data_IF_051552328092
#
_entry.id   IF_051552328092
#
_cell.length_a   1.000
_cell.length_b   1.000
_cell.length_c   1.000
_cell.angle_alpha   90.00
_cell.angle_beta   90.00
_cell.angle_gamma   90.00
#
_symmetry.space_group_name_H-M   'P 1'
#
loop_
_entity.id
_entity.type
_entity.pdbx_description
1 polymer ?
2 polymer ?
3 non-polymer ?
4 water ?
#
# COMPACT_ATOMS: atom_id res chain seq x y z
N UNK A 2 -7.77 -19.63 -3.41
CA UNK A 2 -7.67 -20.52 -2.25
C UNK A 2 -6.46 -21.44 -2.42
N UNK A 3 -6.13 -22.18 -1.37
CA UNK A 3 -5.02 -23.12 -1.41
C UNK A 3 -5.62 -24.50 -1.41
N UNK A 4 -5.69 -25.12 -2.60
CA UNK A 4 -6.37 -26.40 -2.82
C UNK A 4 -5.42 -27.57 -2.97
N UNK A 5 -6.00 -28.77 -2.82
CA UNK A 5 -5.26 -30.02 -2.95
C UNK A 5 -5.55 -30.68 -4.28
N UNK A 6 -4.53 -31.29 -4.90
CA UNK A 6 -4.69 -31.98 -6.18
C UNK A 6 -5.67 -33.14 -6.08
N UNK A 7 -6.58 -33.25 -7.05
CA UNK A 7 -7.54 -34.33 -7.19
C UNK A 7 -6.91 -35.21 -8.27
N UNK A 8 -6.54 -36.45 -7.93
CA UNK A 8 -5.80 -37.25 -8.90
C UNK A 8 -6.21 -38.69 -8.96
N UNK A 9 -5.86 -39.34 -10.09
CA UNK A 9 -6.12 -40.75 -10.37
C UNK A 9 -5.49 -41.59 -9.26
N UNK A 10 -6.33 -42.34 -8.55
CA UNK A 10 -5.90 -43.24 -7.49
C UNK A 10 -5.64 -42.70 -6.10
N UNK A 11 -6.11 -41.48 -5.81
CA UNK A 11 -5.91 -40.91 -4.48
C UNK A 11 -6.87 -41.53 -3.47
N UNK A 12 -6.51 -41.47 -2.19
CA UNK A 12 -7.41 -41.88 -1.12
C UNK A 12 -8.24 -40.64 -0.73
N UNK A 13 -9.38 -40.84 -0.07
CA UNK A 13 -10.29 -39.78 0.39
C UNK A 13 -10.64 -38.77 -0.72
N UNK A 14 -10.88 -39.28 -1.93
CA UNK A 14 -11.21 -38.47 -3.11
C UNK A 14 -12.38 -37.52 -2.95
N UNK A 15 -13.53 -38.05 -2.46
CA UNK A 15 -14.75 -37.27 -2.24
C UNK A 15 -14.51 -36.14 -1.24
N UNK A 16 -13.80 -36.46 -0.12
CA UNK A 16 -13.43 -35.53 0.93
C UNK A 16 -12.55 -34.41 0.36
N UNK A 17 -11.52 -34.78 -0.47
CA UNK A 17 -10.61 -33.79 -1.09
C UNK A 17 -11.36 -32.84 -2.03
N UNK A 18 -12.22 -33.40 -2.90
CA UNK A 18 -13.05 -32.63 -3.85
C UNK A 18 -13.92 -31.67 -3.05
N UNK A 19 -14.62 -32.18 -2.02
CA UNK A 19 -15.48 -31.34 -1.17
C UNK A 19 -14.71 -30.19 -0.49
N UNK A 20 -13.53 -30.51 0.11
CA UNK A 20 -12.65 -29.55 0.79
C UNK A 20 -12.27 -28.42 -0.18
N UNK A 21 -11.86 -28.78 -1.41
CA UNK A 21 -11.46 -27.83 -2.45
C UNK A 21 -12.61 -26.95 -2.86
N UNK A 22 -13.80 -27.55 -3.06
CA UNK A 22 -15.00 -26.80 -3.42
C UNK A 22 -15.36 -25.81 -2.34
N UNK A 23 -15.27 -26.24 -1.08
CA UNK A 23 -15.60 -25.38 0.05
C UNK A 23 -14.63 -24.23 0.18
N UNK A 24 -13.32 -24.48 0.03
CA UNK A 24 -12.29 -23.42 0.14
C UNK A 24 -12.45 -22.40 -0.98
N UNK A 25 -12.69 -22.87 -2.21
CA UNK A 25 -12.93 -21.99 -3.34
C UNK A 25 -14.20 -21.14 -3.11
N UNK A 26 -15.30 -21.82 -2.74
CA UNK A 26 -16.57 -21.17 -2.48
C UNK A 26 -16.48 -20.11 -1.39
N UNK A 27 -15.65 -20.36 -0.34
CA UNK A 27 -15.46 -19.41 0.75
C UNK A 27 -14.99 -18.06 0.20
N UNK A 28 -14.08 -18.07 -0.81
CA UNK A 28 -13.55 -16.86 -1.44
C UNK A 28 -14.50 -16.10 -2.34
N UNK A 29 -15.67 -16.69 -2.61
CA UNK A 29 -16.72 -15.98 -3.34
C UNK A 29 -17.50 -15.09 -2.34
N UNK A 30 -17.31 -15.28 -1.02
CA UNK A 30 -18.00 -14.47 0.01
C UNK A 30 -17.04 -13.46 0.59
N UNK A 31 -15.81 -13.90 0.96
CA UNK A 31 -14.79 -13.03 1.54
C UNK A 31 -13.39 -13.64 1.46
N UNK A 32 -12.40 -12.79 1.70
CA UNK A 32 -11.01 -13.20 1.77
C UNK A 32 -10.32 -13.47 0.44
N UNK A 33 -9.15 -14.10 0.53
CA UNK A 33 -8.35 -14.37 -0.65
C UNK A 33 -7.96 -13.09 -1.37
N UNK A 34 -7.79 -13.19 -2.70
CA UNK A 34 -7.38 -12.03 -3.47
C UNK A 34 -8.55 -11.42 -4.25
N UNK A 35 -9.79 -11.72 -3.86
CA UNK A 35 -10.93 -11.16 -4.59
C UNK A 35 -11.61 -10.00 -3.88
N UNK A 36 -12.08 -9.03 -4.66
CA UNK A 36 -12.80 -7.88 -4.12
C UNK A 36 -14.25 -8.30 -4.02
N UNK A 37 -14.86 -8.07 -2.84
CA UNK A 37 -16.24 -8.44 -2.56
C UNK A 37 -17.19 -7.28 -2.41
N UNK A 38 -18.48 -7.58 -2.50
CA UNK A 38 -19.56 -6.60 -2.36
C UNK A 38 -19.80 -6.24 -0.88
N UNK A 39 -19.04 -6.85 0.06
CA UNK A 39 -19.09 -6.53 1.49
C UNK A 39 -17.67 -6.58 2.05
N UNK A 40 -17.52 -6.08 3.27
CA UNK A 40 -16.25 -6.13 3.97
C UNK A 40 -15.26 -5.02 3.70
N UNK A 41 -14.45 -4.71 4.72
CA UNK A 41 -13.41 -3.69 4.62
C UNK A 41 -12.23 -4.32 3.91
N UNK A 42 -11.89 -3.81 2.72
CA UNK A 42 -10.82 -4.41 1.92
C UNK A 42 -9.82 -3.41 1.40
N UNK A 43 -8.59 -3.88 1.24
CA UNK A 43 -7.48 -3.09 0.71
C UNK A 43 -7.16 -3.68 -0.66
N UNK A 44 -7.11 -2.80 -1.66
CA UNK A 44 -7.00 -3.15 -3.07
C UNK A 44 -5.80 -2.46 -3.73
N UNK A 45 -4.84 -3.27 -4.20
CA UNK A 45 -3.65 -2.78 -4.90
C UNK A 45 -3.86 -2.86 -6.43
N UNK A 46 -3.01 -2.18 -7.19
CA UNK A 46 -3.07 -2.15 -8.64
C UNK A 46 -3.84 -0.95 -9.18
N UNK A 47 -3.55 -0.58 -10.43
CA UNK A 47 -4.25 0.52 -11.10
C UNK A 47 -5.64 0.01 -11.47
N UNK A 48 -6.68 0.69 -11.00
CA UNK A 48 -8.05 0.28 -11.30
C UNK A 48 -8.72 1.35 -12.16
N UNK A 49 -9.12 0.97 -13.37
CA UNK A 49 -9.77 1.87 -14.32
C UNK A 49 -11.25 1.51 -14.41
N UNK A 50 -12.14 2.44 -13.99
CA UNK A 50 -13.58 2.26 -14.09
C UNK A 50 -14.03 2.95 -15.38
N UNK A 51 -14.51 2.17 -16.35
CA UNK A 51 -14.94 2.72 -17.65
C UNK A 51 -16.34 3.31 -17.60
N UNK A 52 -17.10 2.92 -16.59
CA UNK A 52 -18.46 3.40 -16.39
C UNK A 52 -18.60 4.50 -15.35
N UNK A 53 -19.79 4.63 -14.79
CA UNK A 53 -20.11 5.61 -13.77
C UNK A 53 -19.88 5.04 -12.40
N UNK A 54 -19.32 5.86 -11.52
CA UNK A 54 -19.02 5.47 -10.14
C UNK A 54 -19.78 6.38 -9.19
N UNK A 55 -20.42 5.77 -8.18
CA UNK A 55 -21.10 6.51 -7.12
C UNK A 55 -20.47 6.11 -5.77
N UNK A 56 -20.18 7.10 -4.92
CA UNK A 56 -19.67 6.87 -3.56
C UNK A 56 -20.67 7.51 -2.62
N UNK A 57 -21.36 6.70 -1.79
CA UNK A 57 -22.37 7.17 -0.83
C UNK A 57 -21.79 7.65 0.48
N UNK A 58 -20.60 7.14 0.81
CA UNK A 58 -19.91 7.54 2.02
C UNK A 58 -18.92 8.65 1.71
N UNK A 59 -17.82 8.69 2.44
CA UNK A 59 -16.79 9.69 2.17
C UNK A 59 -15.82 9.13 1.14
N UNK A 60 -15.16 10.04 0.42
CA UNK A 60 -14.12 9.72 -0.54
C UNK A 60 -12.87 10.43 -0.05
N UNK A 61 -11.92 9.66 0.49
CA UNK A 61 -10.71 10.24 1.06
C UNK A 61 -9.52 10.13 0.11
N UNK A 62 -8.90 11.27 -0.22
CA UNK A 62 -7.74 11.32 -1.12
C UNK A 62 -6.50 11.71 -0.31
N UNK A 63 -5.26 11.56 -0.85
CA UNK A 63 -4.07 11.97 -0.07
C UNK A 63 -4.11 13.47 0.23
N UNK A 64 -3.70 13.85 1.43
CA UNK A 64 -3.74 15.23 1.91
C UNK A 64 -2.43 15.67 2.56
N UNK A 65 -2.07 16.96 2.37
CA UNK A 65 -0.90 17.55 3.02
C UNK A 65 -1.13 19.03 3.20
N UNK A 66 -0.71 19.58 4.35
CA UNK A 66 -0.85 20.98 4.65
C UNK A 66 0.47 21.70 4.79
N UNK A 67 0.44 23.01 4.54
CA UNK A 67 1.59 23.89 4.69
C UNK A 67 1.06 25.27 4.94
N UNK A 68 1.73 26.00 5.82
CA UNK A 68 1.40 27.40 6.07
C UNK A 68 2.69 28.16 6.32
N UNK A 69 2.74 29.39 5.83
CA UNK A 69 3.92 30.21 6.04
C UNK A 69 3.69 31.67 5.72
N UNK A 70 4.56 32.51 6.27
CA UNK A 70 4.47 33.93 5.97
C UNK A 70 5.23 34.16 4.68
N UNK A 71 4.51 34.47 3.59
CA UNK A 71 5.13 34.73 2.29
C UNK A 71 6.08 35.92 2.35
N UNK A 72 5.64 36.95 3.06
CA UNK A 72 6.37 38.20 3.25
C UNK A 72 5.46 39.33 3.62
N UNK A 73 6.04 40.35 4.24
CA UNK A 73 5.33 41.55 4.67
C UNK A 73 4.16 41.32 5.60
N UNK A 74 4.17 40.18 6.30
CA UNK A 74 3.12 39.80 7.25
C UNK A 74 1.99 38.96 6.65
N UNK A 75 2.00 38.79 5.32
CA UNK A 75 0.98 38.00 4.65
C UNK A 75 1.24 36.51 4.86
N UNK A 76 0.22 35.81 5.35
CA UNK A 76 0.29 34.37 5.61
C UNK A 76 -0.52 33.62 4.56
N UNK A 77 0.03 32.55 4.02
CA UNK A 77 -0.72 31.72 3.09
C UNK A 77 -0.82 30.30 3.68
N UNK A 78 -2.04 29.81 3.91
CA UNK A 78 -2.28 28.48 4.46
C UNK A 78 -2.84 27.62 3.36
N UNK A 79 -2.19 26.48 3.14
CA UNK A 79 -2.54 25.57 2.06
C UNK A 79 -2.85 24.17 2.52
N UNK A 80 -3.74 23.50 1.79
CA UNK A 80 -4.02 22.09 1.95
C UNK A 80 -4.26 21.47 0.59
N UNK A 81 -3.36 20.54 0.21
CA UNK A 81 -3.43 19.80 -1.03
C UNK A 81 -4.32 18.57 -0.79
N UNK A 82 -5.32 18.36 -1.66
CA UNK A 82 -6.25 17.23 -1.64
C UNK A 82 -6.32 16.75 -3.08
N UNK A 83 -5.59 15.68 -3.40
CA UNK A 83 -5.51 15.18 -4.77
C UNK A 83 -4.75 16.17 -5.62
N UNK A 84 -5.37 16.65 -6.71
CA UNK A 84 -4.75 17.63 -7.62
C UNK A 84 -5.28 19.07 -7.37
N UNK A 85 -5.93 19.30 -6.22
CA UNK A 85 -6.43 20.63 -5.89
C UNK A 85 -5.73 21.14 -4.64
N UNK A 86 -5.41 22.45 -4.62
CA UNK A 86 -4.88 23.07 -3.41
C UNK A 86 -5.92 24.04 -2.88
N UNK A 87 -6.34 23.83 -1.63
CA UNK A 87 -7.24 24.74 -0.93
C UNK A 87 -6.36 25.80 -0.28
N UNK A 88 -6.64 27.07 -0.54
CA UNK A 88 -5.83 28.12 0.07
C UNK A 88 -6.68 29.05 0.94
N UNK A 89 -6.02 29.71 1.87
CA UNK A 89 -6.62 30.73 2.71
C UNK A 89 -5.55 31.79 2.96
N UNK A 90 -5.84 33.04 2.57
CA UNK A 90 -4.91 34.14 2.78
C UNK A 90 -5.18 34.68 4.20
N UNK A 91 -4.12 34.89 4.96
CA UNK A 91 -4.25 35.42 6.31
C UNK A 91 -3.16 36.42 6.65
N UNK A 92 -3.02 36.67 7.93
CA UNK A 92 -2.02 37.59 8.44
C UNK A 92 -2.48 39.03 8.43
N UNK A 93 -1.50 39.92 8.47
CA UNK A 93 -1.72 41.36 8.54
C UNK A 93 -0.45 42.01 8.05
N UNK A 94 -0.60 42.97 7.12
CA UNK A 94 0.53 43.66 6.51
C UNK A 94 1.33 44.37 7.60
N UNK A 95 2.58 43.96 7.78
CA UNK A 95 3.46 44.44 8.85
C UNK A 95 4.63 45.31 8.42
N UNK A 96 4.86 45.42 7.10
CA UNK A 96 5.91 46.24 6.48
C UNK A 96 5.45 46.57 5.08
N UNK A 97 6.08 47.57 4.42
CA UNK A 97 5.71 48.00 3.08
C UNK A 97 5.95 46.94 2.04
N UNK A 98 4.90 46.65 1.27
CA UNK A 98 4.98 45.69 0.17
C UNK A 98 4.83 46.52 -1.09
N UNK A 99 5.88 46.58 -1.91
CA UNK A 99 5.82 47.36 -3.14
C UNK A 99 4.93 46.70 -4.18
N UNK A 100 4.30 47.52 -5.04
CA UNK A 100 3.51 47.04 -6.15
C UNK A 100 4.36 46.13 -7.04
N UNK A 101 3.82 44.95 -7.42
CA UNK A 101 4.51 43.97 -8.29
C UNK A 101 5.73 43.27 -7.71
N UNK A 102 5.92 43.35 -6.39
CA UNK A 102 7.08 42.79 -5.73
C UNK A 102 6.96 41.32 -5.42
N UNK A 103 8.11 40.64 -5.38
CA UNK A 103 8.18 39.26 -4.95
C UNK A 103 8.10 39.25 -3.41
N UNK A 104 7.45 38.20 -2.86
CA UNK A 104 7.33 37.97 -1.41
C UNK A 104 8.41 36.94 -1.11
N UNK A 105 9.44 37.38 -0.37
CA UNK A 105 10.68 36.62 -0.20
C UNK A 105 10.99 36.02 1.17
N UNK A 106 10.03 36.09 2.11
CA UNK A 106 10.21 35.48 3.43
C UNK A 106 10.11 33.95 3.31
N UNK A 107 9.08 33.45 2.58
CA UNK A 107 8.89 32.03 2.33
C UNK A 107 8.38 31.84 0.93
N UNK A 108 8.90 30.81 0.25
CA UNK A 108 8.38 30.41 -1.05
C UNK A 108 7.38 29.29 -0.78
N UNK A 109 6.38 29.11 -1.66
CA UNK A 109 5.46 27.99 -1.54
C UNK A 109 6.29 26.72 -1.88
N UNK A 110 6.25 25.65 -1.05
CA UNK A 110 7.04 24.43 -1.35
C UNK A 110 6.66 23.81 -2.69
N UNK A 111 7.66 23.21 -3.38
CA UNK A 111 7.46 22.61 -4.70
C UNK A 111 6.21 21.74 -4.86
N UNK A 112 5.89 20.94 -3.85
CA UNK A 112 4.74 20.03 -3.93
C UNK A 112 3.37 20.73 -3.97
N UNK A 113 3.34 22.04 -3.64
CA UNK A 113 2.11 22.85 -3.68
C UNK A 113 2.13 23.85 -4.84
N UNK A 114 3.19 23.79 -5.65
CA UNK A 114 3.34 24.71 -6.77
C UNK A 114 2.56 24.31 -8.00
N UNK A 115 1.84 25.26 -8.62
CA UNK A 115 1.06 24.92 -9.82
C UNK A 115 1.94 24.82 -11.07
N UNK A 116 1.34 24.31 -12.16
CA UNK A 116 2.00 24.16 -13.45
C UNK A 116 2.24 25.54 -14.05
N UNK A 117 1.20 26.39 -14.00
CA UNK A 117 1.17 27.76 -14.53
C UNK A 117 0.80 28.71 -13.42
N UNK A 118 1.15 29.99 -13.57
CA UNK A 118 0.86 31.07 -12.64
C UNK A 118 -0.62 31.07 -12.26
N UNK A 119 -0.90 31.03 -10.96
CA UNK A 119 -2.27 31.11 -10.44
C UNK A 119 -2.42 32.44 -9.71
N UNK A 120 -3.50 33.18 -10.00
CA UNK A 120 -3.74 34.48 -9.40
C UNK A 120 -4.80 34.34 -8.32
N UNK A 121 -4.40 34.48 -7.05
CA UNK A 121 -5.31 34.31 -5.92
C UNK A 121 -5.88 35.67 -5.50
N UNK A 122 -7.17 35.87 -5.75
CA UNK A 122 -7.81 37.17 -5.46
C UNK A 122 -8.15 37.24 -3.98
N UNK A 123 -7.83 38.39 -3.39
CA UNK A 123 -8.12 38.64 -2.00
C UNK A 123 -8.76 39.99 -1.78
N UNK A 124 -9.16 40.24 -0.54
CA UNK A 124 -9.82 41.49 -0.17
C UNK A 124 -9.26 41.98 1.17
N UNK A 125 -9.21 43.30 1.34
CA UNK A 125 -8.70 43.94 2.56
C UNK A 125 -9.86 44.29 3.46
N UNK A 126 -9.83 43.83 4.72
CA UNK A 126 -10.89 44.15 5.68
C UNK A 126 -11.18 45.68 5.74
N UNK A 127 -12.46 46.00 5.83
CA UNK A 127 -12.95 47.35 6.15
C UNK A 127 -13.15 48.36 5.05
N UNK A 128 -12.90 47.95 3.81
CA UNK A 128 -13.08 48.83 2.67
C UNK A 128 -13.48 48.00 1.47
N UNK A 129 -13.32 48.60 0.28
CA UNK A 129 -13.69 47.96 -0.98
C UNK A 129 -12.47 47.44 -1.76
N UNK A 130 -11.28 47.38 -1.11
CA UNK A 130 -10.04 47.08 -1.82
C UNK A 130 -9.78 45.62 -2.06
N UNK A 131 -9.44 45.26 -3.32
CA UNK A 131 -9.03 43.91 -3.68
C UNK A 131 -7.60 43.89 -4.13
N UNK A 132 -6.98 42.72 -4.07
CA UNK A 132 -5.63 42.52 -4.58
C UNK A 132 -5.60 41.09 -5.14
N UNK A 133 -4.47 40.71 -5.70
CA UNK A 133 -4.22 39.31 -6.00
C UNK A 133 -2.76 39.02 -5.75
N UNK A 134 -2.47 37.78 -5.38
CA UNK A 134 -1.12 37.27 -5.17
C UNK A 134 -0.94 36.17 -6.19
N UNK A 135 0.13 36.23 -7.01
CA UNK A 135 0.41 35.17 -7.95
C UNK A 135 1.27 34.13 -7.32
N UNK A 136 0.94 32.86 -7.58
CA UNK A 136 1.79 31.75 -7.22
C UNK A 136 2.31 31.19 -8.56
N UNK A 137 3.58 31.45 -8.94
CA UNK A 137 4.11 30.82 -10.16
C UNK A 137 4.61 29.40 -9.86
N UNK A 138 5.06 28.66 -10.90
CA UNK A 138 5.60 27.31 -10.71
C UNK A 138 6.80 27.27 -9.77
N UNK A 139 7.55 28.39 -9.65
CA UNK A 139 8.71 28.51 -8.75
C UNK A 139 8.31 28.62 -7.26
N UNK A 140 7.06 28.97 -6.99
CA UNK A 140 6.62 29.18 -5.61
C UNK A 140 7.00 30.52 -5.01
N UNK A 141 7.65 31.38 -5.82
CA UNK A 141 8.07 32.73 -5.37
C UNK A 141 6.87 33.63 -5.67
N UNK A 142 6.03 33.82 -4.65
CA UNK A 142 4.80 34.57 -4.79
C UNK A 142 5.01 36.05 -5.07
N UNK A 143 4.07 36.66 -5.80
CA UNK A 143 4.18 38.06 -6.18
C UNK A 143 2.91 38.81 -5.80
N UNK A 144 3.07 39.99 -5.21
CA UNK A 144 1.97 40.87 -4.79
C UNK A 144 1.57 41.75 -5.96
N UNK A 145 0.29 41.69 -6.36
CA UNK A 145 -0.21 42.51 -7.45
C UNK A 145 -1.20 43.59 -7.08
N UNK A 146 -1.23 43.94 -5.80
CA UNK A 146 -1.97 45.11 -5.36
C UNK A 146 -1.04 46.30 -5.57
N UNK A 147 -1.42 47.52 -5.14
CA UNK A 147 -0.49 48.65 -5.24
C UNK A 147 0.47 48.60 -4.04
N UNK A 148 1.39 49.56 -3.93
CA UNK A 148 2.24 49.62 -2.75
C UNK A 148 1.33 49.78 -1.51
N UNK A 149 1.54 48.92 -0.50
CA UNK A 149 0.70 48.90 0.71
C UNK A 149 1.54 48.62 1.95
N UNK A 150 1.23 49.31 3.06
CA UNK A 150 2.01 49.16 4.28
C UNK A 150 1.21 48.74 5.49
N UNK A 151 -0.10 48.51 5.31
CA UNK A 151 -0.98 48.09 6.40
C UNK A 151 -2.21 47.39 5.84
N UNK A 152 -2.95 46.76 6.73
CA UNK A 152 -4.21 46.13 6.34
C UNK A 152 -4.26 44.65 6.61
N UNK A 153 -5.48 44.11 6.55
CA UNK A 153 -5.77 42.72 6.86
C UNK A 153 -6.23 42.01 5.60
N UNK A 154 -5.32 41.23 4.97
CA UNK A 154 -5.67 40.53 3.72
C UNK A 154 -6.34 39.17 3.96
N UNK A 155 -7.41 38.88 3.19
CA UNK A 155 -8.19 37.65 3.33
C UNK A 155 -8.65 37.12 1.99
N UNK A 156 -8.95 35.82 1.95
CA UNK A 156 -9.47 35.19 0.76
C UNK A 156 -9.25 33.69 0.76
N UNK A 157 -10.34 32.96 0.54
CA UNK A 157 -10.37 31.49 0.53
C UNK A 157 -10.78 31.00 -0.85
N UNK A 158 -10.08 30.00 -1.36
CA UNK A 158 -10.40 29.44 -2.66
C UNK A 158 -9.55 28.24 -2.96
N UNK A 159 -9.41 27.94 -4.24
CA UNK A 159 -8.55 26.83 -4.66
C UNK A 159 -7.78 27.19 -5.92
N UNK A 160 -6.71 26.44 -6.18
CA UNK A 160 -5.99 26.50 -7.44
C UNK A 160 -5.53 25.07 -7.77
N UNK A 161 -5.31 24.74 -9.06
CA UNK A 161 -4.94 23.34 -9.42
C UNK A 161 -3.44 23.07 -9.40
N UNK A 162 -3.11 21.80 -9.19
CA UNK A 162 -1.76 21.25 -9.17
C UNK A 162 -1.69 19.98 -10.02
N UNK A 163 -0.47 19.56 -10.40
CA UNK A 163 -0.30 18.30 -11.14
C UNK A 163 0.08 17.15 -10.21
N UNK B 2 6.48 -5.76 14.87
CA UNK B 2 5.75 -6.22 13.68
C UNK B 2 6.68 -6.36 12.45
N UNK B 3 7.46 -7.45 12.41
CA UNK B 3 8.41 -7.72 11.34
C UNK B 3 8.49 -9.21 11.00
N UNK B 4 8.74 -9.50 9.71
CA UNK B 4 8.95 -10.84 9.16
C UNK B 4 10.26 -10.73 8.39
N UNK B 5 11.32 -11.37 8.90
CA UNK B 5 12.66 -11.28 8.29
C UNK B 5 13.07 -12.61 7.69
N UNK B 6 13.31 -12.63 6.37
CA UNK B 6 13.71 -13.82 5.61
C UNK B 6 15.22 -13.88 5.43
N UNK B 7 15.71 -15.09 5.13
CA UNK B 7 17.10 -15.44 4.81
C UNK B 7 17.14 -16.84 4.21
N UNK B 8 18.25 -17.19 3.57
CA UNK B 8 18.45 -18.52 3.01
C UNK B 8 18.37 -18.68 1.51
N UNK B 9 17.95 -17.62 0.83
CA UNK B 9 17.85 -17.65 -0.63
C UNK B 9 19.21 -17.60 -1.28
N UNK B 10 19.30 -18.08 -2.50
CA UNK B 10 20.56 -18.06 -3.23
C UNK B 10 20.46 -18.74 -4.56
N UNK B 11 21.62 -18.93 -5.20
CA UNK B 11 21.70 -19.58 -6.50
C UNK B 11 22.10 -21.03 -6.32
N UNK B 12 21.36 -21.92 -6.97
CA UNK B 12 21.61 -23.35 -6.92
C UNK B 12 21.39 -23.95 -8.31
N UNK B 13 21.94 -25.14 -8.57
CA UNK B 13 21.75 -25.85 -9.81
C UNK B 13 20.49 -26.73 -9.67
N UNK B 14 19.81 -27.16 -10.76
CA UNK B 14 18.67 -28.09 -10.60
C UNK B 14 19.10 -29.37 -9.89
N UNK B 15 18.23 -29.85 -8.99
CA UNK B 15 18.49 -31.01 -8.15
C UNK B 15 19.05 -30.59 -6.81
N UNK B 16 19.45 -29.32 -6.73
CA UNK B 16 19.99 -28.68 -5.54
C UNK B 16 18.97 -28.48 -4.42
N UNK B 17 19.47 -28.02 -3.28
CA UNK B 17 18.71 -27.81 -2.05
C UNK B 17 18.98 -26.42 -1.49
N UNK B 18 18.03 -25.90 -0.71
CA UNK B 18 18.09 -24.60 -0.08
C UNK B 18 17.14 -24.62 1.12
N UNK B 19 17.43 -23.82 2.14
CA UNK B 19 16.61 -23.74 3.34
C UNK B 19 16.32 -22.30 3.68
N UNK B 20 15.04 -21.90 3.58
CA UNK B 20 14.63 -20.55 3.90
C UNK B 20 14.18 -20.49 5.36
N UNK B 21 14.34 -19.32 5.98
CA UNK B 21 13.94 -19.05 7.37
C UNK B 21 13.19 -17.75 7.44
N UNK B 22 12.17 -17.68 8.32
CA UNK B 22 11.46 -16.44 8.52
C UNK B 22 11.30 -16.14 10.00
N UNK B 23 11.87 -15.01 10.46
CA UNK B 23 11.83 -14.56 11.84
C UNK B 23 10.62 -13.65 12.03
N UNK B 24 9.57 -14.19 12.64
CA UNK B 24 8.31 -13.51 12.87
C UNK B 24 8.19 -13.01 14.30
N UNK B 25 8.06 -11.69 14.47
CA UNK B 25 7.91 -11.12 15.81
C UNK B 25 6.90 -9.96 15.76
N UNK B 26 6.39 -9.59 16.93
CA UNK B 26 5.49 -8.46 17.07
C UNK B 26 4.01 -8.72 16.95
N UNK B 27 3.56 -9.98 17.02
CA UNK B 27 2.13 -10.29 16.94
C UNK B 27 1.78 -11.59 17.61
N UNK B 28 0.50 -11.74 17.96
CA UNK B 28 -0.04 -12.86 18.73
C UNK B 28 0.37 -14.30 18.37
N UNK B 29 -0.04 -14.84 17.20
CA UNK B 29 0.24 -16.23 16.73
C UNK B 29 -0.95 -17.16 16.89
N UNK B 30 -1.75 -16.91 17.93
CA UNK B 30 -2.95 -17.67 18.24
C UNK B 30 -3.84 -17.80 17.02
N UNK B 31 -3.96 -16.71 16.25
CA UNK B 31 -4.85 -16.66 15.10
C UNK B 31 -4.15 -16.75 13.74
N UNK B 32 -2.83 -16.88 13.75
CA UNK B 32 -2.08 -16.83 12.51
C UNK B 32 -1.49 -18.11 11.97
N UNK B 33 -1.26 -18.09 10.67
CA UNK B 33 -0.50 -19.08 9.94
C UNK B 33 0.60 -18.25 9.34
N UNK B 34 1.81 -18.81 9.33
CA UNK B 34 2.96 -18.15 8.75
C UNK B 34 3.45 -19.07 7.64
N UNK B 35 3.83 -18.47 6.53
CA UNK B 35 4.23 -19.29 5.42
C UNK B 35 4.93 -18.54 4.33
N UNK B 36 4.95 -19.15 3.17
CA UNK B 36 5.69 -18.65 2.04
C UNK B 36 4.85 -18.56 0.80
N UNK B 37 4.95 -17.44 0.09
CA UNK B 37 4.58 -17.39 -1.32
C UNK B 37 5.81 -17.30 -2.21
N UNK B 38 5.58 -17.22 -3.52
CA UNK B 38 6.64 -16.87 -4.47
C UNK B 38 6.08 -16.12 -5.67
N UNK B 39 6.93 -15.39 -6.36
CA UNK B 39 6.51 -14.57 -7.49
C UNK B 39 7.68 -14.28 -8.44
N UNK B 40 7.51 -14.66 -9.70
CA UNK B 40 8.28 -14.06 -10.78
C UNK B 40 8.19 -12.55 -10.76
N UNK B 41 9.29 -11.85 -11.28
CA UNK B 41 8.88 -10.56 -11.86
C UNK B 41 7.78 -10.72 -12.92
N UNK B 42 7.58 -11.95 -13.38
CA UNK B 42 6.64 -12.21 -14.45
C UNK B 42 5.47 -13.06 -14.01
N UNK B 43 4.74 -12.59 -13.01
CA UNK B 43 3.62 -13.35 -12.44
C UNK B 43 2.92 -12.56 -11.34
N UNK B 44 1.77 -13.05 -10.91
CA UNK B 44 1.27 -12.76 -9.57
C UNK B 44 1.86 -13.73 -8.55
N UNK B 45 1.63 -13.45 -7.27
CA UNK B 45 2.05 -14.36 -6.19
C UNK B 45 1.34 -15.70 -6.31
N UNK B 46 2.04 -16.76 -5.92
CA UNK B 46 1.39 -18.03 -5.59
C UNK B 46 1.80 -18.52 -4.21
N UNK B 47 0.84 -19.05 -3.47
CA UNK B 47 1.13 -19.68 -2.18
C UNK B 47 1.94 -20.95 -2.36
N UNK B 48 2.94 -21.14 -1.49
CA UNK B 48 3.84 -22.30 -1.53
C UNK B 48 3.55 -23.26 -0.38
N UNK B 49 3.69 -22.78 0.86
CA UNK B 49 3.50 -23.62 2.03
C UNK B 49 3.31 -22.78 3.26
N UNK B 50 2.37 -23.17 4.14
CA UNK B 50 2.09 -22.43 5.37
C UNK B 50 1.90 -23.38 6.52
N UNK B 51 2.09 -22.85 7.73
CA UNK B 51 1.93 -23.62 8.95
C UNK B 51 1.11 -22.83 9.97
N UNK B 52 0.11 -23.47 10.60
CA UNK B 52 -0.69 -22.86 11.67
C UNK B 52 0.26 -22.65 12.87
N UNK B 53 0.28 -21.43 13.43
CA UNK B 53 1.18 -21.12 14.55
C UNK B 53 0.65 -21.65 15.87
N UNK B 54 -0.60 -22.13 15.89
CA UNK B 54 -1.21 -22.71 17.07
C UNK B 54 -1.03 -24.22 17.10
N UNK B 55 -1.81 -24.95 16.27
CA UNK B 55 -1.88 -26.42 16.17
C UNK B 55 -0.89 -27.10 15.21
N UNK B 56 -0.13 -26.31 14.47
CA UNK B 56 0.87 -26.83 13.55
C UNK B 56 0.38 -27.47 12.27
N UNK B 57 -0.96 -27.40 11.96
CA UNK B 57 -1.45 -27.95 10.67
C UNK B 57 -0.82 -27.20 9.52
N UNK B 58 -0.58 -27.90 8.42
CA UNK B 58 0.16 -27.33 7.29
C UNK B 58 -0.57 -27.43 5.99
N UNK B 59 -0.08 -26.64 5.02
CA UNK B 59 -0.48 -26.68 3.64
C UNK B 59 0.81 -26.69 2.81
N UNK B 60 0.86 -27.50 1.75
CA UNK B 60 1.96 -27.56 0.79
C UNK B 60 1.33 -27.61 -0.59
N UNK B 61 1.70 -26.66 -1.46
CA UNK B 61 1.17 -26.54 -2.82
C UNK B 61 1.52 -27.77 -3.67
N UNK B 62 0.62 -28.13 -4.62
CA UNK B 62 0.78 -29.27 -5.51
C UNK B 62 2.08 -29.23 -6.30
N UNK B 63 2.44 -28.04 -6.85
CA UNK B 63 3.67 -27.81 -7.62
C UNK B 63 4.95 -28.18 -6.85
N UNK B 64 4.87 -28.27 -5.51
CA UNK B 64 6.03 -28.53 -4.65
C UNK B 64 5.89 -29.74 -3.70
N UNK B 65 4.75 -30.49 -3.76
CA UNK B 65 4.55 -31.64 -2.86
C UNK B 65 5.60 -32.72 -3.11
N UNK B 66 6.19 -33.18 -2.00
CA UNK B 66 7.23 -34.21 -1.99
C UNK B 66 8.63 -33.65 -2.09
N UNK B 67 8.77 -32.32 -2.31
CA UNK B 67 10.04 -31.64 -2.47
C UNK B 67 10.27 -30.56 -1.40
N UNK B 68 9.23 -29.78 -1.08
CA UNK B 68 9.31 -28.71 -0.08
C UNK B 68 8.54 -29.09 1.16
N UNK B 69 9.14 -28.87 2.34
CA UNK B 69 8.55 -29.15 3.66
C UNK B 69 8.72 -27.95 4.60
N UNK B 70 7.63 -27.57 5.31
CA UNK B 70 7.61 -26.43 6.23
C UNK B 70 7.80 -26.86 7.71
N UNK B 71 8.50 -26.05 8.51
CA UNK B 71 8.78 -26.29 9.93
C UNK B 71 8.64 -25.00 10.70
N UNK B 72 8.48 -25.11 12.01
CA UNK B 72 8.37 -23.95 12.84
C UNK B 72 9.08 -24.18 14.16
N UNK B 73 9.28 -23.10 14.89
CA UNK B 73 9.74 -23.05 16.25
C UNK B 73 9.34 -21.72 16.87
N UNK B 74 8.29 -21.79 17.66
CA UNK B 74 7.75 -20.66 18.38
C UNK B 74 8.57 -20.58 19.66
N UNK B 75 9.47 -19.60 19.69
CA UNK B 75 10.44 -19.26 20.75
C UNK B 75 11.43 -18.34 20.04
N UNK B 76 11.98 -18.83 18.92
CA UNK B 76 12.88 -18.08 18.07
C UNK B 76 12.04 -17.23 17.11
N UNK B 77 10.69 -17.44 17.17
CA UNK B 77 9.67 -16.75 16.35
C UNK B 77 9.99 -16.99 14.88
N UNK B 78 10.41 -18.23 14.54
CA UNK B 78 10.94 -18.58 13.23
C UNK B 78 10.32 -19.79 12.54
N UNK B 79 9.99 -19.63 11.23
CA UNK B 79 9.43 -20.69 10.37
C UNK B 79 10.46 -21.04 9.28
N UNK B 80 10.56 -22.33 8.90
CA UNK B 80 11.52 -22.84 7.90
C UNK B 80 10.91 -23.49 6.69
N UNK B 81 11.53 -23.29 5.51
CA UNK B 81 11.09 -23.99 4.31
C UNK B 81 12.27 -24.78 3.77
N UNK B 82 12.22 -26.11 3.86
CA UNK B 82 13.28 -26.97 3.33
C UNK B 82 12.93 -27.26 1.90
N UNK B 83 13.73 -26.74 0.97
CA UNK B 83 13.47 -26.92 -0.46
C UNK B 83 14.46 -27.89 -1.08
N UNK B 84 13.98 -29.09 -1.41
CA UNK B 84 14.79 -30.15 -2.00
C UNK B 84 14.41 -30.36 -3.44
N UNK B 85 15.28 -31.08 -4.21
CA UNK B 85 15.08 -31.40 -5.62
C UNK B 85 14.58 -30.17 -6.40
N UNK B 86 15.32 -29.05 -6.26
CA UNK B 86 14.96 -27.77 -6.88
C UNK B 86 14.97 -27.83 -8.41
N UNK B 87 13.96 -27.19 -9.02
CA UNK B 87 13.74 -27.15 -10.47
C UNK B 87 13.86 -25.72 -10.98
N UNK B 88 14.16 -25.55 -12.28
CA UNK B 88 14.26 -24.23 -12.93
C UNK B 88 13.04 -23.34 -12.64
N UNK B 89 11.83 -23.93 -12.68
CA UNK B 89 10.55 -23.26 -12.45
C UNK B 89 10.31 -22.84 -10.98
N UNK B 90 11.22 -23.21 -10.06
CA UNK B 90 11.11 -22.78 -8.66
C UNK B 90 11.76 -21.41 -8.49
N UNK B 91 12.47 -20.92 -9.54
CA UNK B 91 13.10 -19.59 -9.51
C UNK B 91 12.02 -18.53 -9.28
N UNK B 92 12.19 -17.70 -8.25
CA UNK B 92 11.25 -16.64 -7.87
C UNK B 92 11.77 -15.92 -6.66
N UNK B 93 11.10 -14.84 -6.29
CA UNK B 93 11.39 -14.24 -5.02
C UNK B 93 10.38 -14.80 -4.03
N UNK B 94 10.86 -15.32 -2.91
CA UNK B 94 10.01 -15.96 -1.92
C UNK B 94 9.75 -15.01 -0.77
N UNK B 95 8.49 -14.78 -0.47
CA UNK B 95 8.06 -13.85 0.58
C UNK B 95 7.50 -14.58 1.76
N UNK B 96 7.96 -14.21 2.96
CA UNK B 96 7.37 -14.74 4.17
C UNK B 96 6.05 -13.97 4.35
N UNK B 97 5.02 -14.65 4.83
CA UNK B 97 3.71 -14.04 5.00
C UNK B 97 3.03 -14.54 6.25
N UNK B 98 2.24 -13.67 6.88
CA UNK B 98 1.47 -14.01 8.07
C UNK B 98 0.04 -13.63 7.84
N UNK B 99 -0.87 -14.58 7.99
CA UNK B 99 -2.28 -14.31 7.78
C UNK B 99 -3.22 -15.13 8.63
N UNK B 100 -4.41 -14.57 8.86
CA UNK B 100 -5.51 -15.23 9.54
C UNK B 100 -6.14 -16.10 8.46
N UNK B 101 -6.67 -17.27 8.85
CA UNK B 101 -7.12 -18.24 7.87
C UNK B 101 -8.24 -19.11 8.34
N UNK B 102 -8.82 -19.85 7.40
CA UNK B 102 -9.81 -20.91 7.66
C UNK B 102 -9.38 -22.14 6.88
N UNK B 103 -9.68 -23.33 7.40
CA UNK B 103 -9.39 -24.57 6.70
C UNK B 103 -10.67 -25.35 6.46
N UNK B 104 -10.67 -26.15 5.40
CA UNK B 104 -11.73 -27.05 4.98
C UNK B 104 -10.97 -28.33 4.71
N UNK B 105 -10.77 -29.11 5.77
CA UNK B 105 -9.95 -30.31 5.70
C UNK B 105 -8.52 -29.92 5.37
N UNK B 106 -8.02 -30.39 4.23
CA UNK B 106 -6.67 -30.12 3.76
C UNK B 106 -6.56 -28.81 2.93
N UNK B 107 -7.70 -28.21 2.55
CA UNK B 107 -7.75 -26.96 1.77
C UNK B 107 -7.80 -25.72 2.68
N UNK B 108 -7.14 -24.64 2.27
CA UNK B 108 -7.09 -23.41 3.09
C UNK B 108 -7.59 -22.18 2.34
N UNK B 109 -7.92 -21.13 3.12
CA UNK B 109 -8.23 -19.80 2.59
C UNK B 109 -7.75 -18.74 3.60
N UNK B 110 -7.03 -17.72 3.11
CA UNK B 110 -6.59 -16.61 3.96
C UNK B 110 -7.74 -15.60 3.97
N UNK B 111 -8.12 -15.13 5.17
CA UNK B 111 -9.31 -14.30 5.39
C UNK B 111 -9.17 -12.79 5.49
N UNK B 112 -7.93 -12.29 5.43
CA UNK B 112 -7.62 -10.86 5.55
C UNK B 112 -8.25 -10.01 4.46
N UNK B 113 -8.51 -8.74 4.80
CA UNK B 113 -9.11 -7.78 3.87
C UNK B 113 -8.16 -7.30 2.79
N UNK B 114 -6.87 -7.49 2.99
CA UNK B 114 -5.85 -7.05 2.04
C UNK B 114 -5.47 -8.09 1.00
N UNK B 115 -4.54 -7.69 0.09
CA UNK B 115 -4.07 -8.57 -0.99
C UNK B 115 -3.71 -9.97 -0.53
N UNK B 116 -4.23 -10.99 -1.26
CA UNK B 116 -4.01 -12.42 -0.98
C UNK B 116 -4.57 -12.90 0.40
N UNK B 117 -5.32 -12.04 1.09
CA UNK B 117 -5.90 -12.31 2.40
C UNK B 117 -4.88 -12.31 3.51
N UNK B 118 -3.68 -11.75 3.23
CA UNK B 118 -2.52 -11.72 4.13
C UNK B 118 -2.40 -10.39 4.86
N UNK B 119 -2.05 -10.43 6.15
CA UNK B 119 -1.90 -9.24 6.98
C UNK B 119 -0.50 -8.62 6.87
N UNK B 120 0.57 -9.45 6.98
CA UNK B 120 1.95 -8.98 6.95
C UNK B 120 2.83 -9.76 6.00
N UNK B 121 3.77 -9.04 5.38
CA UNK B 121 4.71 -9.59 4.43
C UNK B 121 6.14 -9.26 4.80
N UNK B 122 7.03 -10.18 4.48
CA UNK B 122 8.47 -9.97 4.58
C UNK B 122 8.94 -9.26 3.32
N UNK B 123 10.23 -8.91 3.25
CA UNK B 123 10.82 -8.18 2.12
C UNK B 123 11.08 -9.08 0.91
N UNK B 124 11.18 -10.38 1.16
CA UNK B 124 11.44 -11.36 0.11
C UNK B 124 12.87 -11.81 0.04
N UNK B 125 13.07 -13.07 -0.35
CA UNK B 125 14.38 -13.70 -0.54
C UNK B 125 14.39 -14.33 -1.92
N UNK B 126 15.40 -14.00 -2.73
CA UNK B 126 15.51 -14.53 -4.09
C UNK B 126 16.08 -15.95 -4.10
N UNK B 127 15.38 -16.86 -4.79
CA UNK B 127 15.79 -18.25 -5.01
C UNK B 127 15.99 -18.38 -6.53
N UNK B 128 17.22 -18.71 -6.96
CA UNK B 128 17.53 -18.85 -8.38
C UNK B 128 18.04 -20.25 -8.67
N UNK B 129 17.34 -20.92 -9.60
CA UNK B 129 17.70 -22.27 -10.00
C UNK B 129 18.11 -22.22 -11.46
N UNK B 130 19.42 -22.40 -11.73
CA UNK B 130 19.94 -22.36 -13.09
C UNK B 130 21.11 -23.30 -13.32
N UNK B 131 21.23 -23.80 -14.57
CA UNK B 131 22.25 -24.73 -15.04
C UNK B 131 23.66 -24.13 -15.00
#
# INVERSE_FOLDING_TARGET
MASIKKVYRGMKNGAETINDDLEAINSELTSGGNVVHKTGDETIAGKKTFTGNVEVNGSLTLPTKSWSGELGGGIILSLRKKGTTVEYSIGGEISSSILANSNLVNRSVPNEFCPRNRCSLVGHMVGGWNAFHIDIPSSGVCQWFGPTASSGTPRGTGTYPID
DVQLVESGGGLVQPGGSLRLSCEASGFSFDDYAIGWFRQAPGKEREGVSYISMSDGRTYVADSVTGRFTISSDNAKNTVYLQMNSLKLEDTAVYYCAAGRFVTFGSAWSFVGGGPYGIDYWGKGTLVTVSS
#
